data_IF_084908642649
#
_entry.id   IF_084908642649
#
_cell.length_a   1.000
_cell.length_b   1.000
_cell.length_c   1.000
_cell.angle_alpha   90.00
_cell.angle_beta   90.00
_cell.angle_gamma   90.00
#
_symmetry.space_group_name_H-M   'P 1'
#
loop_
_entity.id
_entity.type
_entity.pdbx_description
1 polymer ?
#
# COMPACT_ATOMS: atom_id res chain seq x y z
N UNK A 1 -7.15 29.71 16.98
CA UNK A 1 -6.72 30.53 18.52
C UNK A 1 -5.07 30.07 18.23
N UNK A 2 -4.24 31.11 19.01
CA UNK A 2 -3.28 31.48 18.23
C UNK A 2 -1.74 30.28 19.21
N UNK A 3 -1.57 30.00 18.35
CA UNK A 3 -0.24 29.05 18.13
C UNK A 3 0.58 28.93 19.49
N UNK A 4 0.71 30.18 20.63
CA UNK A 4 1.68 30.60 21.69
C UNK A 4 1.13 29.93 22.84
N UNK A 5 -0.30 28.96 23.50
CA UNK A 5 -0.64 28.10 24.33
C UNK A 5 -0.23 26.61 24.10
N UNK A 6 -0.07 26.16 23.13
CA UNK A 6 1.06 24.82 22.62
C UNK A 6 2.01 24.60 23.07
N UNK A 7 3.18 26.12 22.97
CA UNK A 7 4.80 25.61 23.50
C UNK A 7 4.67 25.76 24.73
N UNK A 8 3.69 26.23 25.88
CA UNK A 8 3.50 26.70 27.28
C UNK A 8 3.45 25.14 27.81
N UNK A 9 2.37 24.34 27.33
CA UNK A 9 2.39 22.63 27.76
C UNK A 9 3.60 21.83 28.25
N UNK A 10 4.09 21.96 26.70
CA UNK A 10 5.59 21.19 26.16
C UNK A 10 6.71 21.19 27.56
N UNK A 11 6.68 22.75 27.93
CA UNK A 11 8.02 23.16 28.65
C UNK A 11 7.67 22.87 30.55
N UNK A 12 6.50 22.27 30.63
CA UNK A 12 6.39 21.80 32.29
C UNK A 12 6.37 20.52 32.07
N UNK A 13 6.26 19.58 31.38
CA UNK A 13 6.32 18.40 31.40
C UNK A 13 7.74 17.76 31.55
N UNK A 14 8.47 18.20 31.31
CA UNK A 14 10.23 18.38 31.24
C UNK A 14 10.80 18.42 32.57
N UNK A 15 10.36 19.01 33.67
CA UNK A 15 10.55 19.78 34.42
C UNK A 15 10.65 19.06 36.23
N UNK A 16 10.32 17.87 35.85
CA UNK A 16 9.50 17.21 36.90
C UNK A 16 10.22 15.58 37.41
N UNK A 17 11.17 15.60 36.02
CA UNK A 17 11.77 13.85 36.40
C UNK A 17 12.93 13.78 36.49
N UNK A 18 13.66 15.25 37.57
CA UNK A 18 14.89 15.10 37.92
C UNK A 18 15.17 15.29 39.20
N UNK A 19 13.91 14.45 40.07
CA UNK A 19 14.57 14.81 41.57
C UNK A 19 14.09 13.44 42.19
N UNK A 20 15.15 12.33 42.09
CA UNK A 20 14.68 11.10 42.79
C UNK A 20 15.59 10.32 42.56
N UNK A 21 17.08 10.45 43.28
CA UNK A 21 18.45 9.38 43.04
C UNK A 21 19.32 10.44 44.17
N UNK A 22 18.98 10.14 45.52
CA UNK A 22 20.24 9.49 46.59
C UNK A 22 19.20 9.40 47.70
N UNK A 23 19.62 7.81 47.65
CA UNK A 23 20.00 7.31 49.61
C UNK A 23 20.07 5.81 48.94
N UNK A 24 21.07 5.95 49.67
CA UNK A 24 21.84 4.34 49.43
C UNK A 24 21.24 3.20 50.64
N UNK A 25 21.61 2.15 51.24
CA UNK A 25 22.06 1.76 51.64
C UNK A 25 22.50 -0.27 51.42
N UNK A 26 23.62 -0.39 51.91
CA UNK A 26 24.07 -1.65 51.77
C UNK A 26 23.37 -2.56 52.23
N UNK A 27 23.15 -3.86 51.55
CA UNK A 27 23.71 -5.39 52.42
C UNK A 27 23.93 -6.38 51.20
N UNK A 28 24.92 -7.24 51.65
CA UNK A 28 25.17 -8.13 51.07
C UNK A 28 24.23 -9.27 50.82
N UNK A 29 24.93 -10.25 49.47
CA UNK A 29 24.12 -11.20 49.19
C UNK A 29 24.60 -11.88 47.47
N UNK A 30 24.88 -13.07 47.74
CA UNK A 30 26.00 -13.82 46.74
C UNK A 30 25.99 -13.77 45.20
N UNK A 31 27.21 -13.51 44.62
CA UNK A 31 27.21 -14.01 43.36
C UNK A 31 26.30 -14.71 42.50
N UNK A 32 25.29 -14.43 41.38
CA UNK A 32 25.17 -15.52 40.64
C UNK A 32 26.42 -15.26 39.82
N UNK A 33 26.81 -16.54 39.10
CA UNK A 33 28.03 -16.76 37.86
C UNK A 33 26.66 -16.89 36.18
N UNK A 34 27.40 -15.78 35.83
CA UNK A 34 27.16 -15.26 34.64
C UNK A 34 27.79 -16.86 33.83
N UNK A 35 26.63 -17.63 33.47
CA UNK A 35 27.25 -18.71 32.25
C UNK A 35 27.05 -17.87 30.73
N UNK A 36 28.20 -18.14 30.30
CA UNK A 36 28.55 -17.32 28.90
C UNK A 36 28.57 -19.05 27.94
N UNK A 37 26.88 -18.35 27.37
CA UNK A 37 26.85 -20.00 26.38
C UNK A 37 27.41 -19.49 25.47
N UNK A 38 28.77 -20.47 25.06
CA UNK A 38 28.89 -20.20 23.28
C UNK A 38 28.32 -20.38 22.45
N UNK A 39 28.15 -19.46 21.53
CA UNK A 39 26.98 -19.88 20.35
C UNK A 39 28.23 -21.07 19.62
N UNK A 40 27.29 -21.59 19.11
CA UNK A 40 27.88 -22.92 17.84
C UNK A 40 28.53 -22.07 16.65
N UNK A 41 29.89 -22.90 16.30
CA UNK A 41 30.75 -22.48 15.28
C UNK A 41 30.22 -23.14 14.03
N UNK A 42 29.64 -22.28 13.09
CA UNK A 42 29.17 -22.38 11.89
C UNK A 42 30.61 -23.51 10.79
N UNK A 43 30.12 -25.03 10.57
CA UNK A 43 30.84 -25.47 10.06
C UNK A 43 30.88 -25.15 8.59
N UNK A 44 32.08 -24.93 7.65
CA UNK A 44 32.05 -24.73 6.66
C UNK A 44 31.38 -25.87 5.81
N UNK A 45 30.41 -25.57 4.79
CA UNK A 45 29.63 -26.22 3.70
C UNK A 45 30.73 -26.41 2.60
N UNK A 46 31.42 -27.51 2.31
CA UNK A 46 31.95 -28.01 1.32
C UNK A 46 31.27 -27.67 -0.05
N UNK A 47 31.69 -26.73 -0.57
CA UNK A 47 31.60 -26.50 -1.96
C UNK A 47 31.29 -27.79 -3.00
N UNK A 48 29.93 -27.91 -3.47
CA UNK A 48 30.04 -29.10 -5.03
C UNK A 48 30.81 -28.85 -6.03
N UNK A 49 31.36 -29.94 -6.42
CA UNK A 49 32.25 -29.82 -7.77
C UNK A 49 31.61 -29.18 -8.67
N UNK A 50 31.91 -28.13 -9.94
CA UNK A 50 31.20 -28.07 -11.45
C UNK A 50 30.99 -29.09 -12.04
N UNK A 51 29.84 -28.82 -12.89
CA UNK A 51 29.85 -30.19 -13.92
C UNK A 51 31.07 -29.92 -15.12
N UNK A 52 31.72 -31.41 -15.63
CA UNK A 52 32.26 -31.14 -16.79
C UNK A 52 31.50 -30.98 -17.78
N UNK A 53 32.06 -29.98 -18.58
CA UNK A 53 31.70 -29.57 -20.13
C UNK A 53 32.24 -31.20 -21.02
N UNK A 54 31.30 -31.56 -21.79
CA UNK A 54 31.54 -32.77 -22.63
C UNK A 54 31.11 -31.62 -23.80
N UNK A 55 32.66 -32.25 -24.76
CA UNK A 55 32.81 -31.60 -25.53
C UNK A 55 31.69 -32.19 -26.47
N UNK A 56 31.03 -31.60 -27.70
CA UNK A 56 30.55 -31.98 -28.43
C UNK A 56 31.08 -32.48 -30.15
N UNK A 57 31.25 -33.48 -30.55
CA UNK A 57 31.78 -34.13 -31.86
C UNK A 57 31.95 -32.94 -33.09
N UNK A 58 32.69 -32.63 -33.56
CA UNK A 58 33.33 -31.81 -34.85
C UNK A 58 32.67 -32.44 -35.73
N UNK A 59 31.71 -31.42 -36.08
CA UNK A 59 30.56 -31.34 -37.54
C UNK A 59 31.73 -31.13 -39.01
N UNK A 60 31.81 -32.45 -39.70
CA UNK A 60 32.47 -32.75 -40.76
C UNK A 60 31.79 -31.93 -42.22
N UNK A 61 32.45 -31.12 -42.36
CA UNK A 61 32.17 -30.13 -43.96
C UNK A 61 31.74 -30.55 -45.20
N UNK A 62 30.05 -30.72 -45.16
CA UNK A 62 29.65 -30.88 -46.41
C UNK A 62 29.60 -30.28 -47.58
N UNK A 63 30.32 -30.48 -48.72
CA UNK A 63 30.49 -30.06 -49.92
C UNK A 63 29.31 -29.45 -50.04
N UNK A 64 29.43 -27.43 -50.83
CA UNK A 64 27.75 -27.06 -51.35
C UNK A 64 27.95 -27.30 -52.55
N UNK A 65 26.57 -27.66 -53.04
CA UNK A 65 26.19 -27.40 -54.71
C UNK A 65 26.78 -26.39 -55.38
N UNK A 66 27.53 -26.05 -56.61
CA UNK A 66 27.08 -25.06 -57.22
C UNK A 66 25.88 -24.24 -57.65
N UNK A 67 26.17 -22.81 -57.31
CA UNK A 67 25.69 -21.78 -57.63
C UNK A 67 24.86 -21.80 -58.75
N UNK A 68 23.54 -21.36 -59.34
CA UNK A 68 23.45 -20.99 -60.42
C UNK A 68 23.88 -19.33 -60.88
N UNK A 69 23.93 -19.70 -62.35
CA UNK A 69 24.69 -18.46 -62.78
C UNK A 69 23.37 -17.25 -62.40
N UNK A 70 23.56 -15.91 -62.74
CA UNK A 70 22.77 -14.88 -62.28
C UNK A 70 22.36 -14.47 -63.95
N UNK A 71 20.65 -14.46 -63.68
CA UNK A 71 20.41 -13.74 -64.97
C UNK A 71 20.60 -11.90 -64.49
N UNK A 72 20.60 -11.22 -65.61
CA UNK A 72 20.67 -9.81 -65.40
C UNK A 72 18.69 -9.40 -64.93
N UNK A 73 19.10 -9.07 -63.85
CA UNK A 73 18.04 -8.64 -63.39
C UNK A 73 17.43 -7.21 -63.73
N UNK A 74 16.11 -6.65 -64.42
CA UNK A 74 15.61 -5.61 -64.71
C UNK A 74 15.64 -4.54 -63.48
N UNK A 75 15.78 -3.53 -63.81
CA UNK A 75 15.80 -2.07 -63.16
C UNK A 75 14.51 -2.13 -61.44
N UNK A 76 14.68 -2.50 -60.66
CA UNK A 76 13.83 -2.47 -59.94
C UNK A 76 12.91 -1.08 -59.87
N UNK A 77 11.77 -1.48 -59.68
CA UNK A 77 11.06 -0.14 -59.19
C UNK A 77 11.71 0.13 -57.86
N UNK A 78 12.24 1.88 -57.74
CA UNK A 78 12.27 2.83 -56.43
C UNK A 78 11.32 2.65 -55.91
N UNK A 79 11.20 1.91 -54.71
CA UNK A 79 9.86 1.88 -53.65
C UNK A 79 10.44 3.34 -52.50
N UNK A 80 9.24 4.77 -52.91
CA UNK A 80 9.41 5.34 -52.32
C UNK A 80 8.90 5.17 -50.87
N UNK A 81 10.24 5.29 -50.08
CA UNK A 81 10.26 5.04 -48.46
C UNK A 81 9.01 5.76 -47.69
N UNK A 82 8.09 5.05 -47.37
CA UNK A 82 6.96 5.77 -46.62
C UNK A 82 7.40 6.74 -45.48
N UNK A 83 7.34 8.23 -45.22
CA UNK A 83 8.12 9.35 -44.76
C UNK A 83 7.82 8.53 -43.07
N UNK A 84 9.03 7.88 -42.22
CA UNK A 84 9.12 7.36 -40.84
C UNK A 84 8.17 8.44 -40.23
N UNK A 85 7.48 7.73 -39.19
CA UNK A 85 6.50 8.45 -38.37
C UNK A 85 7.18 9.54 -37.56
N UNK A 86 6.92 11.13 -37.66
CA UNK A 86 8.23 12.02 -36.81
C UNK A 86 7.46 11.64 -35.54
N UNK A 87 7.73 11.60 -34.57
CA UNK A 87 7.99 11.28 -33.17
C UNK A 87 6.71 12.67 -32.75
N UNK A 88 5.85 12.17 -32.58
CA UNK A 88 4.70 13.10 -31.70
C UNK A 88 5.55 14.05 -30.93
N UNK A 89 6.08 14.96 -30.35
CA UNK A 89 6.71 15.86 -29.30
C UNK A 89 5.12 15.50 -28.54
N UNK A 90 5.34 15.02 -27.34
CA UNK A 90 4.28 15.18 -26.51
C UNK A 90 4.31 16.65 -26.31
N UNK A 91 2.85 16.83 -25.58
CA UNK A 91 2.48 18.37 -25.16
C UNK A 91 3.42 18.81 -24.12
N UNK A 92 3.76 19.84 -24.56
CA UNK A 92 5.11 20.54 -23.51
C UNK A 92 4.15 20.47 -21.95
N UNK A 93 2.92 20.41 -21.82
CA UNK A 93 2.47 21.15 -20.65
C UNK A 93 2.35 20.02 -19.32
N UNK A 94 2.61 18.93 -19.70
CA UNK A 94 2.57 17.73 -19.07
C UNK A 94 3.80 16.92 -18.46
N UNK A 95 3.79 16.59 -17.20
CA UNK A 95 4.88 15.71 -16.51
C UNK A 95 5.22 14.50 -17.36
N UNK A 96 6.86 14.49 -17.32
CA UNK A 96 7.67 13.57 -18.14
C UNK A 96 8.60 12.44 -17.53
N UNK A 97 8.40 13.10 -15.71
CA UNK A 97 9.51 12.19 -15.18
C UNK A 97 8.92 12.42 -13.87
N UNK A 98 7.56 11.02 -13.49
CA UNK A 98 7.10 11.28 -12.24
C UNK A 98 7.87 10.51 -11.46
N UNK A 99 8.12 10.82 -10.14
CA UNK A 99 8.21 10.42 -9.00
C UNK A 99 7.17 9.98 -7.78
N UNK A 100 6.58 8.70 -7.42
CA UNK A 100 5.66 8.48 -6.76
C UNK A 100 5.90 7.60 -5.37
N UNK A 101 6.03 8.56 -4.28
CA UNK A 101 5.76 8.13 -2.70
C UNK A 101 4.33 7.60 -2.51
N UNK A 102 3.50 7.23 -3.28
CA UNK A 102 1.90 6.88 -2.99
C UNK A 102 2.01 5.55 -3.54
N UNK A 103 1.65 4.58 -2.89
CA UNK A 103 1.35 3.11 -3.93
C UNK A 103 -0.06 3.41 -4.08
N UNK A 104 -1.34 4.19 -4.01
CA UNK A 104 -2.67 4.10 -4.14
C UNK A 104 -2.48 5.00 -5.27
N UNK A 105 -1.15 6.40 -5.43
CA UNK A 105 -1.53 6.69 -6.79
C UNK A 105 -0.60 6.29 -7.71
N UNK A 106 0.72 5.23 -7.29
CA UNK A 106 0.88 4.58 -8.29
C UNK A 106 -0.12 3.80 -9.03
N UNK A 107 -0.91 3.08 -8.60
CA UNK A 107 -1.90 2.36 -9.30
C UNK A 107 -2.76 3.02 -9.91
N UNK A 108 -3.30 4.50 -9.62
CA UNK A 108 -4.10 4.95 -10.78
C UNK A 108 -3.13 5.51 -11.88
N UNK A 109 -2.10 6.64 -11.53
CA UNK A 109 -1.21 7.04 -12.57
C UNK A 109 -1.15 5.93 -13.44
N UNK A 110 -0.97 4.41 -13.32
CA UNK A 110 -0.67 3.47 -14.15
C UNK A 110 -2.25 2.92 -14.58
N UNK A 111 -3.43 3.23 -13.91
CA UNK A 111 -4.64 2.68 -14.47
C UNK A 111 -5.25 3.73 -15.43
N UNK A 112 -4.60 5.04 -14.98
CA UNK A 112 -5.04 5.97 -16.09
C UNK A 112 -3.74 6.21 -17.34
N UNK A 113 -2.94 4.98 -17.63
CA UNK A 113 -2.40 4.95 -18.87
C UNK A 113 -1.16 6.34 -18.51
N UNK A 114 -0.65 6.49 -17.60
CA UNK A 114 0.75 7.52 -17.41
C UNK A 114 1.78 6.57 -17.02
N UNK A 115 1.67 5.50 -17.39
CA UNK A 115 2.89 4.77 -16.48
C UNK A 115 3.91 5.14 -17.17
N UNK A 116 4.18 5.35 -18.38
CA UNK A 116 5.38 5.74 -19.18
C UNK A 116 5.95 6.62 -18.46
N UNK A 117 5.07 8.15 -17.52
CA UNK A 117 5.74 9.10 -17.31
C UNK A 117 6.30 8.73 -15.81
N UNK A 118 6.11 7.68 -15.27
CA UNK A 118 6.18 7.49 -14.09
C UNK A 118 8.53 6.34 -13.95
N UNK A 119 9.21 7.34 -13.39
CA UNK A 119 10.59 7.02 -13.63
C UNK A 119 10.53 6.59 -11.60
N UNK A 120 10.17 6.38 -10.98
CA UNK A 120 10.53 5.85 -9.87
C UNK A 120 9.29 5.59 -9.00
N UNK A 121 9.23 4.61 -8.43
CA UNK A 121 7.99 4.89 -7.21
C UNK A 121 8.95 4.40 -5.77
N UNK A 122 8.38 4.21 -4.58
CA UNK A 122 8.55 3.71 -3.24
C UNK A 122 9.14 2.23 -3.35
N UNK A 123 9.10 1.87 -2.24
CA UNK A 123 9.28 0.36 -2.18
C UNK A 123 7.97 -0.60 -1.62
N UNK A 124 6.74 0.40 -1.26
CA UNK A 124 5.18 -0.15 -0.99
C UNK A 124 4.83 -0.11 -2.45
N UNK A 125 5.11 0.62 -3.47
CA UNK A 125 4.67 0.71 -4.80
C UNK A 125 4.61 0.11 -5.86
N UNK A 126 4.65 -1.55 -5.32
CA UNK A 126 4.88 -2.51 -6.17
C UNK A 126 3.93 -3.25 -7.15
N UNK A 127 2.71 -2.33 -7.11
CA UNK A 127 1.55 -2.53 -7.96
C UNK A 127 1.07 -1.53 -9.05
N UNK A 128 0.73 -1.52 -10.40
CA UNK A 128 1.20 -3.20 -10.90
C UNK A 128 2.78 -3.73 -10.90
N UNK A 129 3.15 -4.90 -11.68
CA UNK A 129 4.25 -5.10 -11.44
C UNK A 129 5.29 -4.44 -12.33
N UNK A 130 5.02 -3.63 -13.60
CA UNK A 130 5.29 -2.38 -14.27
C UNK A 130 6.10 -1.79 -14.13
N UNK A 131 5.42 -1.33 -12.35
CA UNK A 131 5.75 0.22 -11.49
C UNK A 131 7.56 0.17 -11.27
N UNK A 132 8.27 0.83 -11.41
CA UNK A 132 9.46 1.06 -11.22
C UNK A 132 10.24 1.33 -9.76
N UNK A 133 9.66 0.00 -9.04
CA UNK A 133 10.22 0.22 -7.69
C UNK A 133 11.40 0.02 -7.55
N UNK A 134 11.27 1.28 -6.28
CA UNK A 134 13.24 1.67 -5.96
C UNK A 134 13.40 1.40 -4.32
N UNK A 135 14.17 1.61 -3.71
CA UNK A 135 14.17 1.91 -2.13
C UNK A 135 13.80 3.24 -1.60
N UNK A 136 13.30 4.19 -2.34
CA UNK A 136 12.11 5.59 -2.04
C UNK A 136 11.42 5.09 -1.23
N UNK A 137 11.70 5.65 0.16
CA UNK A 137 10.48 5.75 1.23
C UNK A 137 9.16 6.93 1.39
N UNK A 138 7.61 6.57 0.99
CA UNK A 138 6.57 7.78 1.49
C UNK A 138 6.85 8.09 3.04
N UNK A 139 7.10 7.44 3.85
CA UNK A 139 7.14 7.30 5.23
C UNK A 139 8.55 8.28 5.54
N UNK A 140 9.66 8.47 5.02
CA UNK A 140 10.96 8.53 5.44
C UNK A 140 11.60 8.77 4.13
N UNK A 141 11.27 10.18 3.40
CA UNK A 141 11.64 10.23 2.11
C UNK A 141 12.69 11.66 2.40
N UNK A 142 13.50 11.19 1.61
CA UNK A 142 15.01 11.58 1.41
C UNK A 142 14.98 12.68 -0.15
N UNK A 143 14.98 13.98 0.10
CA UNK A 143 15.28 15.18 -0.99
C UNK A 143 15.96 14.70 -1.58
N UNK A 144 17.11 14.73 -1.99
CA UNK A 144 18.25 14.25 -2.56
C UNK A 144 18.44 13.05 -3.31
N UNK A 145 17.37 11.92 -2.72
CA UNK A 145 17.53 10.08 -3.12
C UNK A 145 16.44 10.86 -4.09
N UNK A 146 14.83 11.42 -4.08
CA UNK A 146 14.01 12.03 -5.05
C UNK A 146 14.51 12.55 -6.37
N UNK A 147 15.51 13.88 -6.05
CA UNK A 147 15.89 14.24 -7.23
C UNK A 147 17.09 13.54 -7.92
N UNK A 148 17.51 12.63 -7.26
CA UNK A 148 18.37 11.97 -8.27
C UNK A 148 18.09 11.30 -9.79
N UNK A 149 16.53 10.91 -9.47
CA UNK A 149 15.65 10.44 -10.47
C UNK A 149 15.59 11.86 -11.32
N UNK A 150 15.42 13.12 -11.28
CA UNK A 150 15.45 13.99 -12.16
C UNK A 150 14.06 14.24 -12.16
N UNK A 151 12.85 14.44 -11.35
CA UNK A 151 11.39 14.81 -11.40
C UNK A 151 11.16 16.06 -11.68
N UNK A 152 10.40 16.11 -12.62
CA UNK A 152 9.38 17.14 -12.88
C UNK A 152 7.66 17.15 -11.98
N UNK A 153 7.86 15.96 -11.60
CA UNK A 153 6.50 16.23 -10.81
C UNK A 153 6.75 14.93 -9.78
N UNK A 154 6.24 15.11 -8.61
CA UNK A 154 6.57 14.20 -7.35
C UNK A 154 5.24 14.64 -6.69
N UNK A 155 4.61 12.65 -6.46
CA UNK A 155 3.63 12.47 -5.93
C UNK A 155 3.47 12.18 -4.93
N UNK A 156 2.89 12.41 -4.17
CA UNK A 156 2.98 12.11 -2.52
C UNK A 156 1.69 11.48 -1.89
N UNK A 157 1.33 11.08 -0.73
CA UNK A 157 0.45 10.63 0.26
C UNK A 157 0.11 12.05 1.42
N UNK A 158 1.65 12.30 1.77
CA UNK A 158 1.20 13.27 2.56
C UNK A 158 3.21 13.76 2.70
N UNK A 159 2.91 15.02 3.60
CA UNK A 159 4.14 15.96 3.55
C UNK A 159 5.08 15.85 4.99
N UNK A 160 5.90 14.28 4.60
CA UNK A 160 6.95 13.14 5.46
C UNK A 160 8.47 14.30 5.44
N UNK A 161 8.39 14.61 6.09
CA UNK A 161 9.93 15.20 6.59
C UNK A 161 9.96 16.94 5.70
N UNK A 162 9.51 17.37 6.01
CA UNK A 162 8.95 18.48 5.19
C UNK A 162 9.80 18.54 3.40
N UNK A 163 9.44 17.26 3.16
CA UNK A 163 9.68 16.67 1.32
C UNK A 163 9.34 18.19 0.70
N UNK A 164 7.93 18.49 0.76
CA UNK A 164 7.51 19.58 -0.39
C UNK A 164 7.67 21.03 -0.01
N UNK A 165 8.42 21.25 0.82
CA UNK A 165 9.46 22.85 1.09
C UNK A 165 10.88 22.70 0.46
N UNK A 166 11.40 20.97 0.37
CA UNK A 166 12.74 20.89 -0.29
C UNK A 166 12.48 20.34 -1.68
N UNK A 167 11.71 20.43 -1.96
CA UNK A 167 11.21 19.87 -3.09
C UNK A 167 10.95 21.47 -4.48
N UNK A 168 10.17 22.45 -3.51
CA UNK A 168 9.50 23.41 -4.33
C UNK A 168 11.36 24.25 -4.48
N UNK A 169 12.19 24.38 -3.30
CA UNK A 169 13.56 25.04 -3.29
C UNK A 169 14.21 25.00 -4.47
N UNK A 170 14.11 24.05 -5.22
CA UNK A 170 14.38 23.54 -6.52
C UNK A 170 13.26 23.78 -7.49
N UNK A 171 12.41 23.91 -7.25
CA UNK A 171 11.25 24.43 -8.46
C UNK A 171 10.75 22.73 -8.80
N UNK A 172 10.97 21.60 -8.30
CA UNK A 172 10.06 20.61 -8.40
C UNK A 172 8.48 20.46 -7.98
N UNK A 173 7.59 20.67 -8.60
CA UNK A 173 6.29 20.27 -8.37
C UNK A 173 5.83 19.23 -7.70
N UNK A 174 5.30 19.34 -6.39
CA UNK A 174 4.41 18.21 -5.53
C UNK A 174 2.87 18.30 -6.10
N UNK A 175 2.28 16.94 -5.69
CA UNK A 175 0.91 17.41 -5.81
C UNK A 175 0.61 15.96 -4.43
N UNK A 176 0.00 16.08 -3.67
CA UNK A 176 -0.29 15.09 -2.45
C UNK A 176 -1.81 14.57 -2.98
N UNK A 177 -2.12 13.92 -2.85
CA UNK A 177 -2.87 12.88 -3.14
C UNK A 177 -3.06 11.88 -1.79
N UNK A 178 -3.84 12.83 -0.70
CA UNK A 178 -4.01 12.14 0.63
C UNK A 178 -5.24 11.63 0.72
N UNK A 179 -5.23 10.77 1.69
CA UNK A 179 -6.27 9.60 2.27
C UNK A 179 -7.87 10.86 1.85
N UNK A 180 -8.48 10.16 1.04
CA UNK A 180 -10.30 10.50 0.98
C UNK A 180 -10.56 10.19 2.61
N UNK A 181 -12.01 11.00 2.63
CA UNK A 181 -12.82 10.11 3.55
C UNK A 181 -13.69 9.57 3.00
N UNK A 182 -14.19 9.82 1.88
CA UNK A 182 -15.61 8.99 0.97
C UNK A 182 -14.84 8.37 0.05
N UNK A 183 -16.01 7.63 -0.33
CA UNK A 183 -15.99 7.44 -1.80
C UNK A 183 -15.59 8.49 -3.09
N UNK A 184 -16.39 9.95 -2.92
CA UNK A 184 -16.53 10.77 -3.70
C UNK A 184 -14.29 11.44 -3.76
N UNK A 185 -14.27 11.89 -2.73
CA UNK A 185 -13.14 12.47 -2.57
C UNK A 185 -12.34 11.23 -3.23
N UNK A 186 -12.07 10.48 -3.12
CA UNK A 186 -11.16 8.62 -3.68
C UNK A 186 -11.27 9.44 -5.54
N UNK A 187 -12.83 9.52 -6.25
CA UNK A 187 -12.92 10.01 -7.50
C UNK A 187 -12.36 11.43 -7.87
N UNK A 188 -12.67 12.28 -6.69
CA UNK A 188 -12.16 13.43 -7.02
C UNK A 188 -10.24 13.45 -6.91
N UNK A 189 -9.68 12.82 -6.46
CA UNK A 189 -8.18 12.09 -6.00
C UNK A 189 -8.08 11.64 -7.75
N UNK A 190 -8.51 10.88 -8.11
CA UNK A 190 -8.09 10.43 -9.63
C UNK A 190 -8.62 11.05 -10.63
N UNK A 191 -9.43 12.09 -10.50
CA UNK A 191 -9.40 13.10 -11.70
C UNK A 191 -8.35 14.34 -11.54
N UNK A 192 -7.84 14.73 -10.06
CA UNK A 192 -7.11 15.30 -10.13
C UNK A 192 -5.86 14.77 -10.56
N UNK A 193 -5.22 13.62 -10.21
CA UNK A 193 -4.24 13.24 -10.59
C UNK A 193 -4.30 13.15 -12.39
N UNK A 194 -5.06 13.09 -13.21
CA UNK A 194 -5.94 13.22 -14.45
C UNK A 194 -5.90 14.51 -14.94
N UNK A 195 -5.85 15.34 -14.29
CA UNK A 195 -5.14 16.77 -14.84
C UNK A 195 -3.97 17.34 -14.66
N UNK A 196 -3.54 16.74 -13.61
CA UNK A 196 -1.84 16.72 -13.33
C UNK A 196 -0.98 16.34 -14.26
N UNK A 197 -1.76 14.73 -14.77
CA UNK A 197 -0.46 14.01 -15.90
C UNK A 197 -1.00 13.99 -17.83
N UNK A 198 -2.00 15.32 -17.58
CA UNK A 198 -2.38 15.48 -18.77
C UNK A 198 -3.55 14.13 -19.30
N UNK A 199 -4.60 13.12 -18.83
CA UNK A 199 -4.88 11.98 -18.44
C UNK A 199 -6.45 12.01 -18.52
N UNK A 200 -7.04 13.29 -18.62
CA UNK A 200 -8.37 13.79 -17.89
C UNK A 200 -9.02 12.60 -18.52
N UNK A 201 -9.69 12.44 -19.97
CA UNK A 201 -10.60 11.48 -20.30
C UNK A 201 -10.50 10.17 -19.86
N UNK A 202 -9.09 9.59 -20.01
CA UNK A 202 -8.65 8.28 -19.43
C UNK A 202 -8.89 8.40 -17.16
N UNK A 203 -8.63 9.34 -16.89
CA UNK A 203 -9.26 9.64 -15.33
C UNK A 203 -10.67 9.56 -15.28
N UNK A 204 -11.29 10.11 -16.20
CA UNK A 204 -13.03 10.79 -16.18
C UNK A 204 -13.57 8.83 -16.68
N UNK A 205 -12.85 8.27 -17.08
CA UNK A 205 -13.26 6.52 -17.99
C UNK A 205 -13.16 5.66 -16.37
N UNK A 206 -11.98 6.00 -15.83
CA UNK A 206 -11.67 5.44 -14.78
C UNK A 206 -12.47 5.41 -13.54
N UNK A 207 -13.05 6.55 -13.01
CA UNK A 207 -14.45 7.04 -12.41
C UNK A 207 -15.62 6.65 -12.30
N UNK A 208 -15.80 6.47 -14.05
CA UNK A 208 -17.01 5.92 -14.31
C UNK A 208 -17.23 4.46 -13.85
N UNK A 209 -15.92 3.82 -14.07
CA UNK A 209 -15.98 2.23 -14.00
C UNK A 209 -16.20 1.80 -12.97
N UNK A 210 -15.18 2.72 -11.60
CA UNK A 210 -14.96 1.99 -10.66
C UNK A 210 -16.96 2.48 -9.70
N UNK A 211 -17.19 3.61 -9.84
CA UNK A 211 -18.73 4.44 -9.72
C UNK A 211 -19.35 2.48 -9.85
N UNK A 212 -19.77 2.51 -11.23
CA UNK A 212 -20.67 1.18 -11.63
C UNK A 212 -19.94 -0.53 -10.66
N UNK A 213 -18.61 -0.48 -10.82
CA UNK A 213 -18.32 -1.75 -9.83
C UNK A 213 -18.12 -1.55 -8.36
N UNK A 214 -18.54 -0.78 -7.64
CA UNK A 214 -18.54 -0.17 -6.49
C UNK A 214 -20.17 -0.71 -5.98
N UNK A 215 -21.15 0.22 -6.82
CA UNK A 215 -22.41 0.26 -6.37
C UNK A 215 -22.73 -1.67 -6.82
N UNK A 216 -22.05 -2.25 -8.14
CA UNK A 216 -22.79 -3.31 -8.01
C UNK A 216 -22.26 -4.43 -6.83
N UNK A 217 -20.97 -3.76 -6.52
CA UNK A 217 -20.35 -4.35 -4.67
C UNK A 217 -21.26 -4.34 -3.56
N UNK A 218 -21.29 -3.20 -3.64
CA UNK A 218 -22.43 -2.60 -2.37
C UNK A 218 -23.79 -3.19 -2.47
N UNK A 219 -24.60 -3.47 -3.64
CA UNK A 219 -25.71 -4.18 -4.14
C UNK A 219 -25.55 -5.56 -3.46
N UNK A 220 -24.21 -6.19 -3.42
CA UNK A 220 -24.04 -7.81 -2.75
C UNK A 220 -24.41 -7.83 -1.49
N UNK A 221 -24.08 -6.56 -0.07
CA UNK A 221 -23.99 -6.73 1.00
C UNK A 221 -25.44 -7.03 1.30
N UNK A 222 -25.52 -7.71 2.56
CA UNK A 222 -26.58 -8.17 3.35
C UNK A 222 -27.69 -6.83 3.96
N UNK A 223 -28.79 -7.13 3.90
CA UNK A 223 -29.75 -6.02 4.12
C UNK A 223 -29.73 -6.05 6.02
N UNK A 224 -29.34 -7.04 6.58
CA UNK A 224 -29.00 -7.42 8.03
C UNK A 224 -27.86 -6.60 8.47
N UNK A 225 -28.35 -5.74 8.80
CA UNK A 225 -27.19 -4.75 10.17
C UNK A 225 -25.80 -5.88 11.10
N UNK A 226 -24.67 -6.09 10.66
CA UNK A 226 -23.90 -6.73 11.52
C UNK A 226 -22.88 -6.34 11.93
N UNK A 227 -22.77 -6.28 13.40
CA UNK A 227 -21.67 -5.54 13.78
C UNK A 227 -19.58 -6.03 14.05
N UNK A 228 -19.35 -5.28 13.04
CA UNK A 228 -18.03 -5.48 12.80
C UNK A 228 -17.11 -4.77 13.10
N UNK A 229 -15.91 -5.90 13.35
CA UNK A 229 -14.44 -5.18 14.11
C UNK A 229 -13.32 -5.46 12.91
N UNK A 230 -13.01 -4.30 12.52
CA UNK A 230 -11.60 -4.17 11.70
C UNK A 230 -10.81 -3.85 12.66
N UNK A 231 -9.21 -4.88 12.71
CA UNK A 231 -8.49 -4.59 13.95
C UNK A 231 -7.14 -4.47 12.53
N UNK A 232 -6.66 -3.29 12.99
CA UNK A 232 -5.05 -2.98 12.15
C UNK A 232 -4.18 -3.24 13.09
N UNK A 233 -3.47 -3.61 13.79
CA UNK A 233 -2.63 -4.27 14.88
C UNK A 233 -3.17 -4.84 16.13
N UNK A 234 -2.56 -5.48 16.74
CA UNK A 234 -2.36 -6.36 17.95
C UNK A 234 -2.61 -5.68 19.22
N UNK A 235 -2.55 -4.30 19.24
CA UNK A 235 -2.72 -3.16 20.09
C UNK A 235 -3.97 -2.17 20.26
N UNK A 236 -4.79 -3.04 19.09
CA UNK A 236 -6.32 -2.69 19.15
C UNK A 236 -6.98 -1.33 18.22
N UNK A 237 -6.09 -0.54 17.89
CA UNK A 237 -6.39 -0.02 16.98
C UNK A 237 -7.53 -0.20 15.40
N UNK A 238 -8.07 0.03 15.45
CA UNK A 238 -9.79 0.04 14.53
C UNK A 238 -9.63 1.38 13.88
N UNK A 239 -10.76 1.11 13.00
CA UNK A 239 -10.97 2.23 11.66
C UNK A 239 -12.41 2.37 12.20
N UNK A 240 -13.08 3.78 12.14
CA UNK A 240 -14.07 4.27 12.76
C UNK A 240 -14.96 4.50 11.00
N UNK A 241 -16.17 4.91 10.96
CA UNK A 241 -16.86 5.06 10.01
C UNK A 241 -16.37 6.57 9.45
N UNK A 242 -15.58 7.59 9.76
CA UNK A 242 -14.97 8.27 9.78
C UNK A 242 -13.96 8.63 8.62
N UNK A 243 -13.29 6.98 8.84
CA UNK A 243 -12.31 6.61 7.83
C UNK A 243 -12.48 6.25 6.41
N UNK A 244 -11.58 6.17 5.57
CA UNK A 244 -11.64 5.47 3.93
C UNK A 244 -12.90 4.09 4.55
N UNK A 245 -11.63 3.34 5.33
CA UNK A 245 -12.27 2.41 4.90
C UNK A 245 -13.48 1.82 5.78
N UNK A 246 -13.72 2.66 7.18
CA UNK A 246 -15.00 2.58 7.99
C UNK A 246 -16.12 2.88 7.05
N UNK A 247 -16.20 4.04 6.01
CA UNK A 247 -16.85 4.23 5.22
C UNK A 247 -17.11 3.57 4.36
N UNK A 248 -16.25 2.45 3.63
CA UNK A 248 -16.61 1.21 2.90
C UNK A 248 -17.55 0.38 3.74
N UNK A 249 -17.45 0.08 5.11
CA UNK A 249 -18.45 -0.71 6.22
C UNK A 249 -20.20 -0.34 6.22
N UNK A 250 -19.96 0.97 6.33
CA UNK A 250 -21.05 2.22 6.52
C UNK A 250 -21.52 1.82 5.49
N UNK A 251 -21.55 2.07 4.05
CA UNK A 251 -21.65 2.25 2.79
C UNK A 251 -22.78 0.86 2.38
N UNK A 252 -22.32 -0.40 3.40
CA UNK A 252 -23.18 -1.45 3.39
C UNK A 252 -24.04 -2.10 4.46
N UNK A 253 -24.03 -0.77 5.70
CA UNK A 253 -24.96 -0.87 6.45
C UNK A 253 -24.36 -1.40 7.45
N UNK A 254 -23.42 -2.16 7.59
CA UNK A 254 -22.82 -2.71 9.12
C UNK A 254 -22.42 -1.69 10.00
N UNK A 255 -22.39 -2.21 10.87
CA UNK A 255 -22.68 -1.56 12.60
C UNK A 255 -21.04 -1.77 12.88
N UNK A 256 -20.23 -0.73 12.90
CA UNK A 256 -18.82 -0.44 13.13
C UNK A 256 -18.65 -0.21 14.76
N UNK A 257 -18.11 -1.19 15.17
CA UNK A 257 -18.35 -0.88 16.65
C UNK A 257 -17.39 0.01 17.25
N UNK A 258 -16.18 0.56 15.93
CA UNK A 258 -15.46 1.55 16.38
C UNK A 258 -15.94 2.82 16.74
N UNK A 259 -17.47 2.90 16.13
CA UNK A 259 -17.82 4.69 15.81
C UNK A 259 -17.86 4.79 17.23
N UNK A 260 -18.08 4.65 17.90
CA UNK A 260 -18.58 4.99 19.41
C UNK A 260 -17.01 5.37 20.46
N UNK A 261 -16.45 4.83 19.98
CA UNK A 261 -15.12 4.60 20.75
C UNK A 261 -14.29 6.17 19.68
N UNK A 262 -14.51 6.43 18.52
CA UNK A 262 -13.96 8.02 17.67
C UNK A 262 -14.44 9.03 18.01
N UNK A 263 -14.40 9.48 19.35
CA UNK A 263 -15.23 10.81 19.98
C UNK A 263 -14.60 12.11 19.42
N UNK A 264 -12.73 11.87 18.82
CA UNK A 264 -12.36 13.07 18.38
C UNK A 264 -12.68 12.86 16.64
N UNK A 265 -13.27 11.57 16.28
CA UNK A 265 -14.02 11.94 14.65
C UNK A 265 -12.54 11.88 13.65
N UNK A 266 -11.50 10.99 14.63
CA UNK A 266 -10.21 11.05 13.64
C UNK A 266 -10.32 9.73 12.48
N UNK A 267 -11.27 8.98 12.68
CA UNK A 267 -11.03 7.43 12.34
C UNK A 267 -10.68 6.76 12.53
N UNK A 268 -10.21 6.30 13.74
CA UNK A 268 -8.16 5.63 14.13
C UNK A 268 -8.46 5.07 15.43
N UNK A 269 -9.45 5.10 16.27
CA UNK A 269 -9.11 5.15 18.01
C UNK A 269 -8.82 3.70 18.57
N UNK A 270 -8.10 3.72 18.84
CA UNK A 270 -7.76 2.51 19.74
C UNK A 270 -8.64 1.90 20.82
N UNK A 271 -9.06 0.71 20.59
CA UNK A 271 -10.33 -0.26 21.23
C UNK A 271 -9.32 -0.15 22.58
N UNK A 272 -10.16 -1.03 23.94
CA UNK A 272 -9.76 -2.38 24.65
C UNK A 272 -10.15 -3.67 24.32
N UNK A 273 -9.92 -4.81 24.79
CA UNK A 273 -10.12 -5.72 24.98
C UNK A 273 -11.22 -5.83 25.72
N UNK A 274 -11.60 -5.60 26.77
CA UNK A 274 -12.98 -5.51 26.92
C UNK A 274 -14.40 -4.53 26.49
N UNK A 275 -13.33 -3.82 25.73
CA UNK A 275 -14.45 -3.19 25.28
C UNK A 275 -15.12 -3.80 24.05
N UNK A 276 -13.95 -4.85 23.15
CA UNK A 276 -14.34 -5.30 21.91
C UNK A 276 -15.06 -6.73 22.59
N UNK A 277 -14.69 -7.32 23.45
CA UNK A 277 -15.50 -7.70 24.36
C UNK A 277 -16.98 -7.69 24.34
N UNK A 278 -17.27 -6.71 25.13
CA UNK A 278 -18.70 -6.32 25.41
C UNK A 278 -19.39 -5.76 24.04
N UNK A 279 -18.77 -5.00 22.87
CA UNK A 279 -19.82 -4.73 21.66
C UNK A 279 -19.62 -6.04 20.84
N UNK A 280 -19.44 -7.02 21.37
CA UNK A 280 -19.79 -8.45 20.33
C UNK A 280 -19.76 -8.39 19.06
N UNK A 281 -18.87 -8.53 18.37
CA UNK A 281 -18.64 -8.07 16.91
C UNK A 281 -18.76 -9.37 16.20
N UNK A 282 -19.62 -9.83 15.44
CA UNK A 282 -20.47 -10.57 14.29
C UNK A 282 -19.11 -11.42 13.30
N UNK A 283 -18.92 -10.34 12.86
CA UNK A 283 -17.46 -10.06 11.78
C UNK A 283 -16.16 -9.52 12.60
N UNK A 284 -15.23 -9.88 12.67
CA UNK A 284 -13.83 -9.74 12.79
C UNK A 284 -12.94 -9.80 10.96
N UNK A 285 -12.57 -8.44 11.10
CA UNK A 285 -11.93 -8.01 9.89
C UNK A 285 -10.49 -8.34 10.26
N UNK A 286 -9.06 -8.76 9.82
CA UNK A 286 -7.38 -8.53 9.77
C UNK A 286 -6.88 -8.55 8.38
N UNK A 287 -5.85 -8.04 8.11
CA UNK A 287 -5.45 -7.54 7.19
C UNK A 287 -4.10 -8.95 7.35
N UNK A 288 -3.80 -9.41 5.94
CA UNK A 288 -2.39 -10.26 5.66
C UNK A 288 -1.26 -9.49 6.02
N UNK A 289 -1.00 -8.35 6.67
CA UNK A 289 -0.04 -7.34 7.15
C UNK A 289 0.29 -7.59 8.64
N UNK A 290 -0.99 -8.13 9.38
CA UNK A 290 -0.96 -8.09 10.78
C UNK A 290 0.16 -8.54 11.32
N UNK A 291 0.42 -9.72 11.05
CA UNK A 291 1.89 -10.58 11.40
C UNK A 291 1.32 -11.81 12.26
N UNK A 292 0.13 -11.89 12.86
CA UNK A 292 -0.85 -13.36 13.02
C UNK A 292 -1.92 -13.46 12.12
N UNK A 293 -2.78 -14.60 12.54
CA UNK A 293 -3.28 -15.67 11.88
C UNK A 293 -4.82 -15.25 12.47
N UNK A 294 -6.03 -15.69 12.16
CA UNK A 294 -7.32 -15.59 12.16
C UNK A 294 -7.35 -16.58 13.32
N UNK A 295 -6.77 -17.81 13.77
CA UNK A 295 -6.82 -19.00 14.98
C UNK A 295 -5.92 -18.15 15.93
N UNK A 296 -5.23 -17.00 15.64
CA UNK A 296 -4.59 -16.43 16.83
C UNK A 296 -5.60 -14.94 17.25
N UNK A 297 -5.80 -14.49 16.87
CA UNK A 297 -7.39 -13.93 17.48
C UNK A 297 -8.05 -15.14 17.98
N UNK A 298 -8.63 -15.78 17.25
CA UNK A 298 -9.75 -16.87 17.98
C UNK A 298 -9.03 -17.60 19.03
N UNK A 299 -8.00 -17.66 19.46
CA UNK A 299 -6.92 -17.95 20.61
C UNK A 299 -7.08 -17.44 21.94
N UNK A 300 -7.25 -15.82 21.84
CA UNK A 300 -6.87 -14.95 22.36
C UNK A 300 -7.81 -15.06 23.97
N UNK A 301 -7.49 -14.99 25.27
CA UNK A 301 -7.90 -15.17 26.60
C UNK A 301 -9.30 -14.35 26.67
N UNK A 302 -10.85 -15.08 26.66
CA UNK A 302 -11.48 -13.79 26.88
C UNK A 302 -12.62 -14.58 25.77
N UNK A 303 -11.86 -14.29 24.19
CA UNK A 303 -12.70 -14.05 23.24
C UNK A 303 -13.89 -15.34 22.47
N UNK A 304 -13.51 -16.32 23.23
CA UNK A 304 -14.71 -17.22 23.38
C UNK A 304 -15.62 -17.12 23.03
N UNK A 305 -16.35 -15.68 24.06
CA UNK A 305 -17.76 -15.62 23.67
C UNK A 305 -18.10 -14.43 22.89
N UNK A 306 -17.29 -14.30 21.99
CA UNK A 306 -17.54 -13.29 20.85
C UNK A 306 -17.87 -13.96 19.84
N UNK A 307 -19.12 -13.46 19.49
CA UNK A 307 -19.96 -14.29 18.11
C UNK A 307 -19.49 -14.32 16.62
N UNK A 308 -18.30 -13.50 16.49
CA UNK A 308 -17.35 -13.64 15.50
C UNK A 308 -16.42 -15.04 15.55
N UNK A 309 -15.84 -14.96 16.82
CA UNK A 309 -14.94 -16.07 17.55
C UNK A 309 -15.76 -17.66 17.15
N UNK A 310 -16.85 -17.79 17.75
CA UNK A 310 -17.73 -19.01 17.95
C UNK A 310 -17.90 -19.34 16.52
N UNK A 311 -18.42 -18.61 15.61
CA UNK A 311 -18.96 -18.78 14.87
C UNK A 311 -18.19 -18.52 13.68
N UNK A 312 -16.41 -18.44 14.02
CA UNK A 312 -15.25 -18.77 12.92
C UNK A 312 -15.23 -17.23 11.72
N UNK A 313 -16.10 -16.45 12.27
CA UNK A 313 -16.24 -15.42 11.31
C UNK A 313 -14.85 -13.99 11.27
N UNK A 314 -14.28 -15.05 11.58
CA UNK A 314 -12.62 -13.68 11.20
C UNK A 314 -12.28 -14.06 9.83
N UNK A 315 -12.46 -13.08 9.01
CA UNK A 315 -11.71 -13.19 7.49
C UNK A 315 -10.26 -12.17 7.55
N UNK A 316 -9.39 -12.47 6.82
CA UNK A 316 -8.39 -11.90 6.65
C UNK A 316 -8.27 -11.66 4.99
N UNK A 317 -7.60 -10.20 4.75
CA UNK A 317 -8.17 -9.42 3.59
C UNK A 317 -7.07 -9.08 3.20
N UNK A 318 -6.49 -8.95 1.79
CA UNK A 318 -5.12 -8.44 1.33
C UNK A 318 -5.09 -6.82 1.75
N UNK A 319 -4.13 -6.85 2.74
CA UNK A 319 -4.03 -5.51 2.95
C UNK A 319 -3.94 -4.37 1.65
N UNK A 320 -3.22 -4.49 0.58
CA UNK A 320 -3.03 -3.27 -0.43
C UNK A 320 -4.22 -3.11 -0.82
N UNK A 321 -5.15 -3.96 -0.59
CA UNK A 321 -6.70 -3.54 -1.62
C UNK A 321 -7.66 -3.17 -0.26
N UNK A 322 -7.05 -3.19 1.08
CA UNK A 322 -7.91 -2.90 1.71
C UNK A 322 -7.63 -1.36 2.25
N UNK A 323 -6.33 -1.43 2.14
CA UNK A 323 -5.45 0.57 2.70
C UNK A 323 -5.45 1.25 1.42
N UNK A 324 -6.10 0.78 0.05
CA UNK A 324 -5.84 1.94 -0.88
C UNK A 324 -7.48 1.83 -1.91
N UNK A 325 -7.46 3.46 -1.97
CA UNK A 325 -8.76 4.04 -2.64
C UNK A 325 -8.21 4.29 -4.37
N UNK A 326 -7.88 3.40 -4.69
CA UNK A 326 -7.56 3.14 -5.77
C UNK A 326 -8.49 2.01 -7.13
N UNK A 327 -7.64 1.59 -7.58
CA UNK A 327 -8.54 0.72 -9.08
C UNK A 327 -8.79 -0.58 -8.16
N UNK A 328 -8.21 -0.96 -7.61
CA UNK A 328 -8.43 -2.23 -6.83
C UNK A 328 -9.62 -2.13 -5.04
N UNK A 329 -10.03 -0.93 -5.45
CA UNK A 329 -11.45 -0.64 -4.06
C UNK A 329 -12.38 -1.74 -4.21
N UNK A 330 -13.04 -2.29 -5.49
CA UNK A 330 -14.23 -2.93 -5.70
C UNK A 330 -13.83 -4.41 -5.26
N UNK A 331 -12.16 -4.88 -5.48
CA UNK A 331 -11.91 -6.15 -4.43
C UNK A 331 -12.21 -6.24 -3.17
N UNK A 332 -12.05 -4.98 -2.64
CA UNK A 332 -12.29 -5.16 -0.71
C UNK A 332 -13.44 -5.11 -0.08
N UNK A 333 -14.26 -4.14 -1.35
CA UNK A 333 -15.69 -4.24 -0.89
C UNK A 333 -16.42 -5.61 -1.56
N UNK A 334 -16.05 -6.31 -2.49
CA UNK A 334 -16.35 -7.77 -2.71
C UNK A 334 -16.09 -8.15 -1.93
N UNK A 335 -15.29 -8.30 -0.84
CA UNK A 335 -14.67 -9.33 -0.12
C UNK A 335 -14.80 -8.99 1.15
N UNK A 336 -15.23 -7.75 1.27
CA UNK A 336 -16.04 -7.41 2.72
C UNK A 336 -17.87 -8.31 2.77
N UNK A 337 -18.47 -7.70 1.40
CA UNK A 337 -19.93 -8.32 1.26
C UNK A 337 -20.05 -10.20 1.33
N UNK A 338 -19.19 -10.42 0.70
CA UNK A 338 -19.37 -12.12 0.65
C UNK A 338 -18.91 -12.63 2.59
N UNK A 339 -17.95 -11.68 3.10
CA UNK A 339 -18.14 -12.10 4.31
C UNK A 339 -19.24 -11.91 5.50
N UNK A 340 -19.72 -10.29 5.24
CA UNK A 340 -21.55 -10.03 5.64
C UNK A 340 -22.17 -11.05 4.98
N UNK A 341 -22.23 -11.63 4.19
CA UNK A 341 -23.44 -12.71 3.54
C UNK A 341 -22.92 -13.85 4.08
N UNK A 342 -22.10 -14.55 4.47
CA UNK A 342 -21.48 -15.78 5.11
C UNK A 342 -22.05 -15.35 6.80
N UNK A 343 -21.78 -14.30 7.55
CA UNK A 343 -22.74 -13.89 8.95
C UNK A 343 -24.08 -13.71 8.73
N UNK A 344 -24.26 -13.34 7.85
CA UNK A 344 -26.10 -13.27 8.03
C UNK A 344 -26.67 -14.56 7.29
N UNK A 345 -26.16 -15.87 6.46
CA UNK A 345 -26.41 -16.60 6.52
C UNK A 345 -26.94 -17.57 7.83
N UNK A 346 -25.45 -17.31 8.69
CA UNK A 346 -25.62 -18.33 9.70
C UNK A 346 -26.50 -17.65 10.86
N UNK A 347 -27.39 -16.86 10.53
CA UNK A 347 -27.72 -16.28 12.04
C UNK A 347 -29.56 -16.15 11.40
N UNK A 348 -29.77 -16.90 10.06
CA UNK A 348 -31.53 -17.30 9.33
C UNK A 348 -31.54 -18.53 9.79
#
# INVERSE_FOLDING_TARGET
MPRRLFRLFFALLLALALVASACGNDDDGPAAQVIEESAPEATPTQAAPAPTEEAAPEATPTEAPPAPTPTPAGPAPTEEAAPEPTPTEAPPDRPQRIVSLSPTATEILFAIGAGDQVVAVDSFSYYPPEAPVTDLSGWDPNVEAVLSYEPDLVVIANDANDLMAGLDAVGVEVLVSAAPADFEGGYDSIAELGIAVGRVDEAAALVADLRAEIDAALAAAPEVPIRVYHELDNTYFSVSSNSFIGAVYAAMGAINIADEADADGYGYPQLTEEYIVEANPELIVITDLVGYTAEDVAARPGWGEVDAVRNGNIVVVNSDIASRWGPRLPQFIGAVAEALQTVAASVS
#
